data_IF_156746310811
#
_entry.id   IF_156746310811
#
_cell.length_a   1.000
_cell.length_b   1.000
_cell.length_c   1.000
_cell.angle_alpha   90.00
_cell.angle_beta   90.00
_cell.angle_gamma   90.00
#
_symmetry.space_group_name_H-M   'P 1'
#
loop_
_entity.id
_entity.type
_entity.pdbx_description
1 polymer ?
#
# COMPACT_ATOMS: atom_id res chain seq x y z
N UNK A 1 1.66 -3.58 -36.89
CA UNK A 1 2.12 -3.97 -35.20
C UNK A 1 2.79 -2.45 -35.06
N UNK A 2 2.77 -1.34 -35.11
CA UNK A 2 3.86 -0.64 -34.54
C UNK A 2 4.11 -0.30 -33.03
N UNK A 3 4.62 -0.98 -32.31
CA UNK A 3 4.55 -0.67 -30.88
C UNK A 3 4.59 0.60 -30.51
N UNK A 4 3.04 0.98 -30.05
CA UNK A 4 3.43 2.33 -28.90
C UNK A 4 4.20 2.24 -28.04
N UNK A 5 5.34 3.40 -27.91
CA UNK A 5 6.04 3.60 -27.19
C UNK A 5 5.32 3.35 -26.08
N UNK A 6 5.61 2.78 -25.00
CA UNK A 6 5.52 2.80 -24.16
C UNK A 6 5.61 4.22 -22.80
N UNK A 7 4.81 5.05 -22.94
CA UNK A 7 4.67 6.14 -22.00
C UNK A 7 5.31 6.53 -20.99
N UNK A 8 5.95 5.07 -20.18
CA UNK A 8 6.88 4.77 -19.36
C UNK A 8 7.95 5.15 -19.79
N UNK A 9 8.51 5.00 -20.60
CA UNK A 9 10.50 5.07 -21.08
C UNK A 9 11.14 6.59 -20.70
N UNK A 10 10.26 7.75 -20.31
CA UNK A 10 11.56 8.85 -19.81
C UNK A 10 11.52 8.46 -18.72
N UNK A 11 13.11 8.32 -18.63
CA UNK A 11 13.88 8.53 -17.56
C UNK A 11 13.56 9.20 -16.38
N UNK A 12 12.90 8.72 -15.45
CA UNK A 12 12.49 10.05 -14.45
C UNK A 12 14.10 11.03 -14.05
N UNK A 13 13.42 12.11 -13.71
CA UNK A 13 14.18 13.36 -13.35
C UNK A 13 15.42 12.90 -12.12
N UNK A 14 16.87 12.66 -12.52
CA UNK A 14 17.78 12.39 -11.07
C UNK A 14 17.19 13.34 -9.32
N UNK A 15 17.31 12.64 -8.63
CA UNK A 15 17.20 13.09 -7.08
C UNK A 15 17.63 14.24 -6.63
N UNK A 16 18.35 15.15 -7.51
CA UNK A 16 19.31 16.02 -7.01
C UNK A 16 18.49 17.73 -8.33
N UNK A 17 18.39 17.21 -8.99
CA UNK A 17 17.23 17.89 -10.28
C UNK A 17 15.99 18.33 -9.72
N UNK A 18 15.35 17.08 -8.85
CA UNK A 18 14.19 17.22 -8.32
C UNK A 18 13.98 18.16 -6.57
N UNK A 19 15.15 17.60 -6.40
CA UNK A 19 15.34 18.98 -4.50
C UNK A 19 15.75 20.11 -5.09
N UNK A 20 16.09 20.44 -6.52
CA UNK A 20 16.55 21.54 -6.79
C UNK A 20 15.51 22.49 -7.30
N UNK A 21 14.65 22.09 -7.99
CA UNK A 21 13.37 22.87 -8.49
C UNK A 21 12.44 22.98 -6.97
N UNK A 22 12.53 21.93 -6.30
CA UNK A 22 11.29 21.82 -4.98
C UNK A 22 11.98 22.90 -4.16
N UNK A 23 13.18 23.13 -3.88
CA UNK A 23 14.18 24.47 -3.09
C UNK A 23 13.86 25.82 -3.86
N UNK A 24 13.43 25.99 -4.86
CA UNK A 24 13.13 27.05 -5.87
C UNK A 24 12.01 27.73 -6.00
N UNK A 25 10.93 26.80 -5.78
CA UNK A 25 9.70 26.40 -5.81
C UNK A 25 9.16 27.29 -4.85
N UNK A 26 8.37 28.50 -5.86
CA UNK A 26 7.30 29.54 -4.36
C UNK A 26 6.03 28.97 -3.87
N UNK A 27 5.78 27.83 -4.29
CA UNK A 27 4.67 27.00 -3.46
C UNK A 27 4.21 25.67 -4.41
N UNK A 28 4.55 24.68 -3.24
CA UNK A 28 4.64 23.26 -3.83
C UNK A 28 2.86 22.64 -3.44
N UNK A 29 3.00 21.78 -4.76
CA UNK A 29 1.26 20.71 -4.61
C UNK A 29 1.76 19.37 -4.94
N UNK A 30 1.84 18.50 -3.94
CA UNK A 30 1.80 17.26 -3.51
C UNK A 30 0.85 16.31 -4.33
N UNK A 31 0.87 15.66 -4.93
CA UNK A 31 -0.52 14.98 -5.50
C UNK A 31 0.41 12.96 -5.19
N UNK A 32 -0.20 12.55 -4.24
CA UNK A 32 0.61 11.20 -3.70
C UNK A 32 -0.97 10.08 -4.43
N UNK A 33 -0.57 9.14 -4.59
CA UNK A 33 -1.64 7.63 -5.23
C UNK A 33 -1.87 7.37 -3.76
N UNK A 34 -3.29 6.88 -3.74
CA UNK A 34 -3.39 6.69 -2.43
C UNK A 34 -3.45 5.18 -1.79
N UNK A 35 -1.92 4.60 -1.67
CA UNK A 35 -1.56 3.89 -0.97
C UNK A 35 -0.29 4.19 0.11
N UNK A 36 -0.13 3.11 0.63
CA UNK A 36 0.88 3.73 1.76
C UNK A 36 2.33 3.78 1.83
N UNK A 37 3.02 3.66 0.32
CA UNK A 37 4.43 4.13 -0.52
C UNK A 37 4.37 5.33 -0.44
N UNK A 38 3.27 5.75 -1.47
CA UNK A 38 3.03 6.85 -2.05
C UNK A 38 2.62 7.86 -1.01
N UNK A 39 2.04 7.84 -0.06
CA UNK A 39 1.92 8.69 0.73
C UNK A 39 3.12 8.65 1.93
N UNK A 40 3.72 7.96 2.10
CA UNK A 40 4.79 8.24 2.97
C UNK A 40 5.81 8.82 2.50
N UNK A 41 5.90 8.86 0.83
CA UNK A 41 6.93 9.47 -0.23
C UNK A 41 6.48 10.54 0.10
N UNK A 42 5.13 11.15 -0.05
CA UNK A 42 4.47 12.62 -0.01
C UNK A 42 4.71 13.07 1.67
N UNK A 43 4.86 12.54 2.02
CA UNK A 43 4.87 12.53 3.63
C UNK A 43 6.31 13.14 4.03
N UNK A 44 7.30 12.71 3.20
CA UNK A 44 8.63 12.42 3.81
C UNK A 44 9.37 13.81 2.53
N UNK A 45 8.98 14.25 1.40
CA UNK A 45 8.81 15.32 0.56
C UNK A 45 8.17 16.40 1.09
N UNK A 46 7.20 16.64 1.92
CA UNK A 46 6.26 17.82 2.72
C UNK A 46 7.24 18.05 3.96
N UNK A 47 7.30 17.34 4.73
CA UNK A 47 8.26 17.32 5.84
C UNK A 47 9.86 17.86 5.42
N UNK A 48 10.43 17.42 4.50
CA UNK A 48 11.55 18.22 4.22
C UNK A 48 11.24 19.88 3.59
N UNK A 49 10.22 20.12 2.37
CA UNK A 49 9.61 21.38 2.57
C UNK A 49 9.48 22.47 3.54
N UNK A 50 8.49 21.90 4.64
CA UNK A 50 8.40 22.18 5.71
C UNK A 50 9.90 22.85 6.48
N UNK A 51 10.69 22.23 6.56
CA UNK A 51 12.35 21.97 6.74
C UNK A 51 13.05 23.74 6.35
N UNK A 52 13.13 23.93 5.04
CA UNK A 52 13.12 24.24 3.86
C UNK A 52 12.61 25.76 3.75
N UNK A 53 10.86 25.71 4.49
CA UNK A 53 10.25 26.96 4.85
C UNK A 53 9.50 27.06 3.22
N UNK A 54 9.57 26.07 2.52
CA UNK A 54 8.67 26.08 1.39
C UNK A 54 7.58 25.67 1.63
N UNK A 55 6.48 26.62 1.33
CA UNK A 55 4.96 26.48 1.49
C UNK A 55 3.86 25.54 0.47
N UNK A 56 3.58 24.67 0.98
CA UNK A 56 2.78 23.35 0.47
C UNK A 56 1.33 22.72 0.10
N UNK A 57 0.86 22.39 -0.47
CA UNK A 57 -0.40 21.71 -0.17
C UNK A 57 -0.25 19.85 -1.04
N UNK A 58 -0.31 18.91 -0.07
CA UNK A 58 -0.90 17.63 0.00
C UNK A 58 -1.95 16.71 -0.60
N UNK A 59 -2.47 16.16 -1.20
CA UNK A 59 -3.65 15.22 -1.47
C UNK A 59 -3.29 14.04 -2.13
N UNK A 60 -4.10 13.00 -1.67
CA UNK A 60 -3.48 12.06 -2.02
C UNK A 60 -5.11 11.27 -2.40
N UNK A 61 -4.83 10.30 -3.99
CA UNK A 61 -5.72 10.07 -4.90
C UNK A 61 -5.79 8.86 -5.38
N UNK A 62 -6.60 8.20 -5.79
CA UNK A 62 -6.67 6.58 -6.44
C UNK A 62 -6.40 7.14 -7.70
N UNK A 63 -7.38 7.99 -8.37
CA UNK A 63 -7.01 8.27 -10.25
C UNK A 63 -6.41 9.22 -10.34
N UNK A 64 -6.11 9.89 -10.73
CA UNK A 64 -5.14 10.87 -11.65
C UNK A 64 -6.37 12.02 -11.93
N UNK A 65 -6.54 12.98 -11.69
CA UNK A 65 -7.72 13.93 -11.87
C UNK A 65 -7.36 14.78 -13.23
N UNK A 66 -8.25 14.70 -14.39
CA UNK A 66 -7.56 15.62 -15.47
C UNK A 66 -7.17 17.15 -15.05
N UNK A 67 -7.98 17.96 -13.92
CA UNK A 67 -7.52 19.55 -13.55
C UNK A 67 -6.82 19.44 -12.55
N UNK A 68 -6.08 18.57 -12.05
CA UNK A 68 -5.06 18.67 -10.81
C UNK A 68 -3.77 19.33 -11.21
N UNK A 69 -3.88 19.75 -12.42
CA UNK A 69 -3.03 21.27 -13.04
C UNK A 69 -3.83 21.88 -12.81
N UNK A 70 -4.88 22.54 -12.78
CA UNK A 70 -5.57 24.16 -12.84
C UNK A 70 -4.90 24.63 -11.41
N UNK A 71 -3.70 25.36 -11.20
CA UNK A 71 -3.41 26.34 -10.72
C UNK A 71 -2.65 27.51 -11.30
N UNK A 72 -2.07 28.11 -10.41
CA UNK A 72 -1.38 29.57 -10.35
C UNK A 72 -0.19 29.51 -11.29
N UNK A 73 -0.18 29.90 -12.47
CA UNK A 73 1.25 29.67 -13.96
C UNK A 73 2.57 29.40 -12.54
N UNK A 74 2.76 29.94 -11.19
CA UNK A 74 3.20 29.64 -10.62
C UNK A 74 4.15 28.77 -9.77
N UNK A 75 3.11 27.75 -9.42
CA UNK A 75 3.07 26.68 -8.62
C UNK A 75 3.69 25.47 -9.40
N UNK A 76 4.70 24.78 -8.44
CA UNK A 76 5.31 23.64 -8.81
C UNK A 76 4.16 22.38 -8.61
N UNK A 77 4.10 21.62 -9.17
CA UNK A 77 3.14 19.85 -8.85
C UNK A 77 4.30 18.92 -9.51
N UNK A 78 4.16 18.30 -8.25
CA UNK A 78 4.57 17.04 -8.10
C UNK A 78 4.08 15.92 -8.02
N UNK A 79 3.84 14.89 -8.84
CA UNK A 79 3.06 13.86 -8.94
C UNK A 79 4.12 12.64 -7.80
N UNK A 80 3.50 11.75 -7.52
CA UNK A 80 4.39 10.55 -6.45
C UNK A 80 3.84 9.07 -6.39
N UNK A 81 4.43 8.43 -6.51
CA UNK A 81 3.86 7.22 -6.77
C UNK A 81 3.08 7.05 -8.29
N UNK A 82 2.56 7.85 -8.47
CA UNK A 82 1.56 8.27 -9.96
C UNK A 82 2.33 9.00 -11.16
N UNK A 83 1.57 8.82 -12.51
CA UNK A 83 1.56 9.82 -13.41
C UNK A 83 0.51 10.95 -13.41
N UNK A 84 0.61 12.22 -13.18
CA UNK A 84 -0.39 13.38 -13.23
C UNK A 84 0.39 13.63 -14.02
N UNK A 85 -0.53 14.54 -15.38
CA UNK A 85 -0.51 14.91 -16.85
C UNK A 85 -0.10 16.80 -16.19
N UNK A 86 0.89 17.44 -16.83
CA UNK A 86 1.43 18.43 -16.62
C UNK A 86 2.10 18.69 -15.07
N UNK A 87 2.18 17.73 -14.39
CA UNK A 87 3.42 17.58 -13.02
C UNK A 87 4.59 17.79 -13.46
N UNK A 88 5.01 18.72 -12.90
CA UNK A 88 6.67 19.52 -13.26
C UNK A 88 7.72 18.48 -13.08
N UNK A 89 7.56 17.73 -11.69
CA UNK A 89 8.59 16.81 -11.71
C UNK A 89 7.27 15.46 -11.43
N UNK A 90 7.88 13.79 -11.55
CA UNK A 90 7.71 13.21 -10.85
C UNK A 90 8.75 12.03 -9.90
N UNK A 91 7.94 11.76 -8.74
CA UNK A 91 8.66 11.02 -7.70
C UNK A 91 7.87 9.48 -8.05
N UNK A 92 8.59 8.88 -9.36
CA UNK A 92 8.16 6.99 -9.72
C UNK A 92 9.14 6.64 -9.01
N UNK A 93 8.54 5.00 -8.91
CA UNK A 93 9.22 3.85 -8.46
C UNK A 93 10.45 3.83 -9.57
N UNK A 94 11.85 3.93 -9.21
CA UNK A 94 12.96 3.51 -9.88
C UNK A 94 13.10 2.43 -10.01
N UNK A 95 14.38 1.73 -9.45
CA UNK A 95 15.25 0.58 -9.59
C UNK A 95 14.45 -0.02 -7.86
N UNK A 96 13.66 0.74 -7.14
CA UNK A 96 13.28 0.51 -5.68
C UNK A 96 11.96 1.19 -5.81
N UNK A 97 11.65 1.61 -4.35
CA UNK A 97 10.13 2.00 -4.08
C UNK A 97 10.00 3.56 -4.04
N UNK A 98 8.71 3.87 -4.21
CA UNK A 98 8.64 5.57 -4.06
C UNK A 98 8.73 6.59 -3.03
N UNK A 99 8.47 5.35 -1.99
CA UNK A 99 9.41 6.55 -0.84
C UNK A 99 11.00 6.24 -0.28
N UNK A 100 11.33 5.31 -0.82
CA UNK A 100 12.98 5.16 -0.79
C UNK A 100 13.77 6.40 -1.99
N UNK A 101 13.39 6.58 -2.76
CA UNK A 101 13.68 7.91 -3.49
C UNK A 101 12.92 8.78 -3.29
N UNK A 102 12.16 9.22 -2.78
CA UNK A 102 11.61 10.10 -2.09
C UNK A 102 12.42 10.49 -0.80
N UNK A 103 13.09 9.85 0.18
CA UNK A 103 13.93 9.82 0.99
C UNK A 103 15.25 10.54 0.32
N UNK A 104 16.33 9.97 -0.66
CA UNK A 104 16.87 10.65 -1.63
C UNK A 104 16.46 12.21 -1.56
N UNK A 105 15.42 11.81 -1.99
CA UNK A 105 14.83 13.91 -2.74
C UNK A 105 14.92 14.81 -1.07
N UNK A 106 14.46 14.20 -0.23
CA UNK A 106 14.85 14.64 1.35
C UNK A 106 16.01 14.72 1.73
N UNK A 107 16.67 14.48 1.51
CA UNK A 107 18.28 13.90 1.79
C UNK A 107 18.95 15.32 1.05
N UNK A 108 18.94 15.12 0.09
CA UNK A 108 19.06 16.46 -0.66
C UNK A 108 18.83 17.94 -0.41
N UNK A 109 17.33 17.53 -0.20
CA UNK A 109 16.71 19.14 0.31
C UNK A 109 17.80 19.08 1.74
N UNK A 110 17.68 18.61 2.88
CA UNK A 110 18.45 18.63 3.77
C UNK A 110 19.90 19.55 4.29
N UNK A 111 19.56 20.45 4.45
CA UNK A 111 20.59 21.42 4.55
C UNK A 111 22.29 21.06 5.77
N UNK A 112 22.98 21.14 5.16
CA UNK A 112 24.09 20.32 5.30
C UNK A 112 24.46 20.67 7.15
N UNK A 113 24.55 19.97 7.86
CA UNK A 113 24.55 20.18 9.34
C UNK A 113 23.57 19.90 9.63
N UNK A 114 22.26 19.75 9.38
CA UNK A 114 21.33 19.24 9.86
C UNK A 114 20.92 17.50 10.27
N UNK A 115 20.41 17.47 10.50
CA UNK A 115 19.57 15.87 10.73
C UNK A 115 18.96 15.95 9.71
N UNK A 116 18.89 14.32 9.04
CA UNK A 116 18.51 14.05 7.69
C UNK A 116 16.85 13.73 8.20
N UNK A 117 15.93 13.41 7.30
CA UNK A 117 14.54 12.61 7.45
C UNK A 117 14.79 11.24 8.36
N UNK A 118 13.97 11.18 8.74
CA UNK A 118 13.56 9.90 9.76
C UNK A 118 13.44 8.81 8.80
N UNK A 119 14.12 7.71 9.11
CA UNK A 119 14.30 6.42 8.23
C UNK A 119 12.94 5.91 8.46
N UNK A 120 12.04 6.00 9.59
CA UNK A 120 10.90 4.88 10.06
C UNK A 120 9.98 5.19 8.69
N UNK A 121 9.70 6.47 8.23
CA UNK A 121 8.06 6.49 7.38
C UNK A 121 8.86 6.41 6.04
N UNK A 122 10.01 6.43 5.66
CA UNK A 122 10.36 5.26 4.23
C UNK A 122 10.61 4.48 4.15
N UNK A 123 10.98 3.43 5.47
CA UNK A 123 10.91 2.28 5.55
C UNK A 123 9.25 1.51 6.03
N UNK A 124 8.37 2.28 6.06
CA UNK A 124 7.25 1.58 6.44
C UNK A 124 6.74 1.91 5.35
N UNK A 125 7.17 2.74 3.82
CA UNK A 125 6.88 2.96 2.36
C UNK A 125 7.03 1.46 2.16
N UNK A 126 8.24 1.49 2.10
CA UNK A 126 8.62 0.09 1.27
C UNK A 126 8.10 -1.09 1.77
N UNK A 127 7.42 -1.26 3.32
CA UNK A 127 6.97 -2.34 3.55
C UNK A 127 5.59 -2.50 2.98
N UNK A 128 4.89 -1.30 2.87
CA UNK A 128 3.60 -0.99 2.27
C UNK A 128 3.67 -0.95 0.87
N UNK A 129 4.73 -1.05 0.17
CA UNK A 129 4.83 -1.53 -1.49
C UNK A 129 5.08 -2.64 -1.36
N UNK A 130 4.97 -3.93 -0.23
CA UNK A 130 4.99 -5.48 -0.37
C UNK A 130 6.43 -5.63 -0.59
N UNK A 131 7.44 -4.67 -0.36
CA UNK A 131 8.78 -5.18 -0.57
C UNK A 131 9.86 -5.43 1.02
N UNK A 132 10.86 -5.62 0.83
CA UNK A 132 11.30 -6.31 2.28
C UNK A 132 12.33 -4.69 2.47
N UNK A 133 11.89 -4.13 3.49
CA UNK A 133 12.97 -3.10 4.48
C UNK A 133 14.15 -2.83 3.96
N UNK A 134 15.03 -4.31 3.96
CA UNK A 134 16.17 -4.27 3.11
C UNK A 134 16.12 -4.76 1.89
N UNK A 135 15.76 -4.59 0.45
CA UNK A 135 15.07 -4.99 -0.34
C UNK A 135 16.39 -4.29 -1.45
N UNK A 136 16.38 -3.19 -0.95
CA UNK A 136 17.52 -2.00 -1.80
C UNK A 136 18.80 -2.67 -1.44
N UNK A 137 20.22 -1.77 -0.87
CA UNK A 137 21.25 -1.69 -0.45
C UNK A 137 21.08 -2.06 1.20
N UNK A 138 20.22 -1.79 1.26
CA UNK A 138 19.63 -2.21 3.08
C UNK A 138 20.61 -0.95 3.40
N UNK A 139 20.92 -0.21 3.14
CA UNK A 139 21.61 1.30 3.97
C UNK A 139 21.00 1.76 4.76
N UNK A 140 19.39 2.38 4.86
CA UNK A 140 18.49 2.77 5.47
C UNK A 140 18.01 1.83 6.68
N UNK A 141 17.72 0.56 6.15
CA UNK A 141 17.67 -0.40 7.46
C UNK A 141 18.82 -0.67 8.68
N UNK A 142 19.96 -0.65 8.22
CA UNK A 142 21.35 -0.66 8.78
C UNK A 142 21.41 0.53 10.01
N UNK A 143 20.83 1.97 9.63
CA UNK A 143 21.01 3.12 10.20
C UNK A 143 19.69 2.63 11.33
N UNK A 144 18.78 2.46 10.55
CA UNK A 144 17.63 2.27 12.01
C UNK A 144 17.58 1.54 13.19
N UNK A 145 18.66 0.41 12.28
CA UNK A 145 18.94 -0.66 13.45
C UNK A 145 20.36 -0.21 14.48
N UNK A 146 20.90 0.79 13.98
CA UNK A 146 22.35 1.26 14.61
C UNK A 146 22.12 2.01 15.37
N UNK A 147 20.72 2.98 15.27
CA UNK A 147 20.08 4.03 15.92
C UNK A 147 19.17 3.51 17.31
N UNK A 148 19.06 2.56 16.73
CA UNK A 148 17.62 1.46 17.62
C UNK A 148 16.03 2.03 17.31
N UNK A 149 16.05 2.84 16.43
CA UNK A 149 15.24 3.11 15.63
C UNK A 149 13.71 1.60 15.71
N UNK A 150 14.42 0.81 14.99
CA UNK A 150 13.92 -0.77 14.83
C UNK A 150 14.49 -1.79 15.23
N UNK A 151 13.94 -3.16 16.00
CA UNK A 151 14.55 -3.99 16.66
C UNK A 151 13.95 -5.16 15.87
N UNK A 152 14.67 -5.92 15.30
CA UNK A 152 14.09 -7.65 15.17
C UNK A 152 13.30 -8.35 15.90
N UNK A 153 12.59 -8.70 16.07
CA UNK A 153 12.39 -9.93 17.06
C UNK A 153 11.11 -10.54 16.58
N UNK A 154 11.19 -11.41 17.58
CA UNK A 154 9.80 -13.04 16.90
C UNK A 154 8.63 -12.21 17.59
N UNK A 155 7.85 -12.81 16.93
CA UNK A 155 6.18 -12.31 16.56
C UNK A 155 5.90 -12.04 15.26
N UNK A 156 4.34 -10.73 15.67
CA UNK A 156 3.65 -10.87 14.35
C UNK A 156 4.03 -9.52 13.98
N UNK A 157 4.11 -8.45 12.99
CA UNK A 157 3.51 -7.58 12.62
C UNK A 157 2.12 -6.72 12.95
N UNK A 158 2.23 -5.79 13.82
CA UNK A 158 0.76 -5.16 14.28
C UNK A 158 1.06 -3.91 14.57
N UNK A 159 0.00 -2.60 14.21
CA UNK A 159 0.53 -1.22 15.05
C UNK A 159 0.45 -1.01 16.42
N UNK A 160 -0.70 -1.84 17.16
CA UNK A 160 -0.73 -2.08 18.70
C UNK A 160 0.25 -3.37 19.22
N UNK A 161 0.04 -3.23 20.46
CA UNK A 161 0.80 -4.33 21.61
C UNK A 161 -0.71 -5.16 21.95
N UNK A 162 -1.65 -4.54 21.99
CA UNK A 162 -2.70 -5.36 22.02
C UNK A 162 -3.04 -6.64 20.85
N UNK A 163 -2.28 -8.22 21.02
CA UNK A 163 -2.28 -8.78 19.71
C UNK A 163 -3.79 -9.07 19.03
N UNK A 164 -4.95 -9.74 19.84
CA UNK A 164 -5.73 -10.07 19.40
C UNK A 164 -6.26 -8.67 18.30
N UNK A 165 -6.24 -7.52 18.82
CA UNK A 165 -6.54 -6.42 17.52
C UNK A 165 -5.60 -6.49 16.46
N UNK A 166 -3.94 -6.75 16.78
CA UNK A 166 -3.61 -6.77 15.51
C UNK A 166 -3.34 -8.20 14.56
N UNK A 167 -4.39 -9.63 15.35
CA UNK A 167 -4.11 -10.90 14.97
C UNK A 167 -5.96 -10.25 13.62
N UNK A 168 -6.74 -9.09 14.43
CA UNK A 168 -8.08 -9.37 13.70
C UNK A 168 -7.68 -8.55 12.70
N UNK A 169 -7.15 -7.37 12.83
CA UNK A 169 -7.22 -6.18 11.44
C UNK A 169 -6.20 -6.34 10.70
N UNK A 170 -4.83 -6.89 11.12
CA UNK A 170 -3.88 -7.07 10.30
C UNK A 170 -3.97 -7.75 8.51
N UNK A 171 -3.95 -6.53 7.32
CA UNK A 171 -3.64 -6.89 6.13
C UNK A 171 -2.51 -7.45 5.49
N UNK A 172 -1.85 -8.07 6.36
CA UNK A 172 -0.22 -9.09 5.67
C UNK A 172 -0.65 -9.98 5.68
N UNK A 173 -1.85 -10.80 6.46
CA UNK A 173 -2.18 -11.90 6.26
C UNK A 173 -3.87 -12.46 6.17
N UNK A 174 -4.21 -13.24 6.00
CA UNK A 174 -5.75 -13.77 5.80
C UNK A 174 -6.29 -15.59 6.44
N UNK A 175 -6.07 -15.29 7.63
CA UNK A 175 -6.42 -16.62 8.44
C UNK A 175 -8.08 -16.49 8.75
N UNK A 176 -8.57 -17.78 9.93
CA UNK A 176 -9.83 -17.65 10.25
C UNK A 176 -10.44 -16.82 10.82
N UNK A 177 -9.59 -16.30 12.49
CA UNK A 177 -9.70 -15.22 12.37
C UNK A 177 -10.03 -13.62 12.05
N UNK A 178 -9.29 -13.14 11.13
CA UNK A 178 -9.25 -12.39 10.45
C UNK A 178 -10.74 -11.26 10.16
N UNK A 179 -10.77 -10.08 10.45
CA UNK A 179 -11.59 -9.40 11.07
C UNK A 179 -12.63 -9.36 11.93
N UNK A 180 -12.38 -10.63 12.69
CA UNK A 180 -12.93 -10.43 14.15
C UNK A 180 -11.93 -10.69 15.64
N UNK A 181 -11.77 -10.00 15.81
CA UNK A 181 -11.13 -9.80 17.16
C UNK A 181 -11.57 -10.62 18.26
N UNK A 182 -13.43 -10.80 17.98
CA UNK A 182 -13.68 -12.20 19.43
C UNK A 182 -12.94 -13.00 18.70
N UNK A 183 -12.95 -14.09 17.48
CA UNK A 183 -12.71 -14.99 17.00
C UNK A 183 -10.52 -15.24 17.52
N UNK A 184 -9.99 -13.87 17.55
CA UNK A 184 -8.99 -13.99 17.49
C UNK A 184 -8.02 -13.68 18.98
N UNK A 185 -9.25 -13.60 20.21
CA UNK A 185 -9.12 -13.14 21.13
C UNK A 185 -9.07 -14.73 22.03
N UNK A 186 -10.42 -15.76 21.44
CA UNK A 186 -10.81 -16.75 21.55
C UNK A 186 -9.61 -17.78 21.08
N UNK A 187 -9.09 -17.93 19.77
CA UNK A 187 -7.96 -18.11 19.24
C UNK A 187 -6.51 -18.23 20.57
N UNK A 188 -6.02 -16.96 20.79
CA UNK A 188 -4.82 -16.87 21.03
C UNK A 188 -5.37 -17.19 23.20
N UNK A 189 -6.54 -17.21 23.27
CA UNK A 189 -7.06 -17.82 24.58
C UNK A 189 -6.59 -19.32 24.93
N UNK A 190 -6.80 -19.86 24.28
CA UNK A 190 -5.87 -21.79 24.08
C UNK A 190 -4.69 -21.63 24.20
N UNK A 191 -3.91 -20.58 23.97
CA UNK A 191 -2.13 -21.19 24.11
C UNK A 191 -1.45 -20.72 25.63
N UNK A 192 -2.52 -20.24 26.16
CA UNK A 192 -2.53 -20.12 27.47
C UNK A 192 -1.18 -19.23 27.61
N UNK A 193 -1.02 -17.80 27.29
CA UNK A 193 -0.22 -17.16 27.03
C UNK A 193 0.35 -16.47 28.26
N UNK A 194 1.59 -15.72 28.93
CA UNK A 194 1.80 -15.21 29.79
C UNK A 194 0.79 -13.67 29.64
N UNK A 195 0.77 -12.92 30.94
CA UNK A 195 0.03 -11.36 31.10
C UNK A 195 1.33 -10.48 29.63
N UNK A 196 2.46 -10.78 30.19
CA UNK A 196 3.32 -9.64 29.15
C UNK A 196 4.21 -10.92 28.56
N UNK A 197 4.07 -10.25 26.92
CA UNK A 197 4.50 -11.46 26.12
C UNK A 197 6.14 -11.42 26.21
N UNK A 198 6.92 -12.17 26.49
CA UNK A 198 8.47 -12.79 26.48
C UNK A 198 8.54 -13.29 24.60
N UNK A 199 9.59 -13.61 24.38
CA UNK A 199 10.09 -13.98 22.89
C UNK A 199 9.88 -15.16 22.81
N UNK A 200 9.56 -15.81 23.96
CA UNK A 200 8.87 -17.24 23.06
C UNK A 200 7.08 -17.12 23.13
N UNK A 201 6.77 -16.83 24.07
CA UNK A 201 4.91 -16.43 24.04
C UNK A 201 4.72 -15.63 22.55
N UNK A 202 5.86 -14.67 22.13
CA UNK A 202 5.72 -14.20 20.66
C UNK A 202 6.01 -15.16 19.53
N UNK A 203 6.97 -16.52 19.71
CA UNK A 203 6.77 -17.06 18.75
C UNK A 203 6.00 -18.00 18.49
N UNK A 204 4.56 -17.92 19.72
CA UNK A 204 3.85 -18.95 19.61
C UNK A 204 2.56 -18.39 19.39
N UNK A 205 2.44 -17.14 19.26
CA UNK A 205 1.52 -16.15 18.62
C UNK A 205 1.93 -16.09 16.87
N UNK A 206 3.43 -16.26 16.79
CA UNK A 206 3.87 -16.02 15.06
C UNK A 206 3.21 -17.03 14.54
N UNK A 207 3.66 -18.54 15.19
CA UNK A 207 2.89 -20.04 14.85
C UNK A 207 1.42 -20.36 14.85
N UNK A 208 0.98 -19.62 15.49
CA UNK A 208 -0.44 -19.85 15.24
C UNK A 208 -0.90 -19.07 13.73
N UNK A 209 -0.62 -17.92 13.83
CA UNK A 209 -1.26 -16.98 12.33
C UNK A 209 -0.23 -17.98 11.54
N UNK A 210 0.67 -18.51 11.37
CA UNK A 210 1.56 -19.21 9.98
C UNK A 210 0.92 -20.55 10.12
N UNK A 211 0.26 -21.51 11.32
CA UNK A 211 -0.24 -22.76 11.41
C UNK A 211 -1.56 -22.43 10.62
N UNK A 212 -2.44 -21.22 11.33
CA UNK A 212 -3.94 -21.18 11.16
C UNK A 212 -3.88 -20.73 9.11
N UNK A 213 -3.15 -19.75 8.28
CA UNK A 213 -2.97 -19.26 7.45
C UNK A 213 -2.70 -20.86 6.33
N UNK A 214 -1.76 -22.03 6.86
CA UNK A 214 -1.38 -22.50 6.10
C UNK A 214 -2.43 -23.99 6.03
N UNK A 215 -2.69 -24.13 7.16
CA UNK A 215 -3.85 -24.99 7.55
C UNK A 215 -4.96 -24.70 6.94
N UNK A 216 -5.51 -23.41 6.17
CA UNK A 216 -6.67 -23.40 5.64
C UNK A 216 -6.85 -24.04 4.26
N UNK A 217 -8.07 -24.55 4.03
CA UNK A 217 -8.50 -25.88 3.12
C UNK A 217 -8.31 -25.16 1.38
N UNK A 218 -8.53 -23.86 1.73
CA UNK A 218 -8.36 -23.07 0.19
C UNK A 218 -7.23 -22.05 0.13
N UNK A 219 -5.95 -22.56 1.06
CA UNK A 219 -4.51 -21.80 0.68
C UNK A 219 -3.67 -22.70 0.25
N UNK A 220 -3.29 -21.89 -0.83
CA UNK A 220 -2.02 -22.33 -2.09
C UNK A 220 -0.89 -22.41 -1.40
N UNK A 221 0.08 -23.05 -1.70
CA UNK A 221 1.80 -22.74 -1.45
C UNK A 221 2.33 -21.56 -1.43
N UNK A 222 1.73 -20.87 -1.74
CA UNK A 222 1.99 -18.81 -1.97
C UNK A 222 1.87 -18.42 -0.60
N UNK A 223 0.77 -19.35 -0.04
CA UNK A 223 0.50 -18.79 1.66
C UNK A 223 1.32 -19.01 2.57
N UNK A 224 2.16 -19.74 2.48
CA UNK A 224 3.02 -20.17 3.22
C UNK A 224 4.52 -19.04 3.26
N UNK A 225 4.49 -18.97 1.84
CA UNK A 225 5.75 -18.00 1.73
C UNK A 225 5.74 -16.18 2.23
N UNK A 226 3.76 -16.09 1.75
CA UNK A 226 3.52 -14.49 1.92
C UNK A 226 3.09 -14.50 3.34
N UNK A 227 2.97 -15.11 3.95
CA UNK A 227 2.47 -15.15 5.66
C UNK A 227 4.02 -14.93 6.17
N UNK A 228 4.76 -14.98 5.46
CA UNK A 228 6.16 -14.63 5.65
C UNK A 228 6.50 -13.01 6.55
N UNK A 229 5.92 -12.29 5.46
CA UNK A 229 5.51 -10.73 5.53
C UNK A 229 4.67 -10.27 7.17
N UNK A 230 4.21 -10.81 7.42
CA UNK A 230 3.43 -10.81 8.60
C UNK A 230 4.93 -11.13 10.02
N UNK A 231 5.69 -12.19 9.87
CA UNK A 231 6.35 -12.84 10.99
C UNK A 231 7.47 -12.21 10.72
N UNK A 232 7.87 -12.30 12.58
CA UNK A 232 9.27 -11.66 12.73
C UNK A 232 9.23 -10.06 12.63
N UNK A 233 8.48 -9.34 12.66
CA UNK A 233 8.58 -7.99 13.06
C UNK A 233 9.89 -7.07 13.18
N UNK A 234 9.98 -5.96 12.53
CA UNK A 234 11.07 -4.94 13.13
C UNK A 234 10.11 -4.03 13.89
N UNK A 235 9.83 -4.58 15.26
CA UNK A 235 9.56 -3.45 16.25
C UNK A 235 10.00 -1.78 16.32
N UNK A 236 9.21 -1.09 16.64
CA UNK A 236 9.69 0.33 16.89
C UNK A 236 9.44 0.99 18.00
N UNK A 237 10.21 0.60 19.38
CA UNK A 237 9.86 1.11 20.81
C UNK A 237 9.84 2.79 20.62
N UNK A 238 10.00 3.20 20.22
CA UNK A 238 9.88 4.89 20.85
C UNK A 238 9.45 5.22 19.38
N UNK A 239 8.62 4.49 18.49
CA UNK A 239 7.57 5.14 17.77
C UNK A 239 6.50 5.31 18.07
N UNK A 240 5.11 5.77 16.71
CA UNK A 240 3.85 6.10 17.15
C UNK A 240 2.82 4.62 17.42
N UNK A 241 3.75 3.89 16.50
CA UNK A 241 3.32 2.29 16.44
C UNK A 241 4.00 0.87 16.73
N UNK A 242 3.14 0.14 17.12
CA UNK A 242 4.46 -0.87 17.49
C UNK A 242 5.78 -1.59 16.93
N UNK A 243 5.35 -1.48 15.60
CA UNK A 243 6.04 -2.00 14.58
C UNK A 243 5.92 -1.49 12.81
N UNK A 244 7.35 -1.84 12.53
CA UNK A 244 7.35 -0.96 10.80
C UNK A 244 6.13 -1.80 9.99
N UNK A 245 5.98 -2.85 9.67
CA UNK A 245 4.51 -3.45 9.50
C UNK A 245 3.37 -3.03 9.59
N UNK A 246 3.13 -3.00 11.25
CA UNK A 246 2.06 -2.12 11.20
C UNK A 246 2.00 -0.87 10.88
N UNK A 247 2.89 0.44 10.88
CA UNK A 247 2.56 1.28 10.37
C UNK A 247 2.77 1.41 8.90
N UNK A 248 2.88 0.57 8.33
CA UNK A 248 2.89 0.63 6.79
C UNK A 248 1.72 -0.33 6.90
N UNK A 249 0.91 -0.92 7.29
CA UNK A 249 -0.86 -1.61 7.24
C UNK A 249 -1.63 -0.20 7.41
N UNK A 250 -1.21 0.91 8.53
CA UNK A 250 -1.95 1.17 9.00
C UNK A 250 -1.98 2.84 7.86
N UNK A 251 -0.52 3.08 7.28
CA UNK A 251 -0.73 3.84 6.32
C UNK A 251 -1.43 3.76 5.11
N UNK A 252 -1.49 2.60 4.51
CA UNK A 252 -1.93 2.16 3.47
C UNK A 252 -3.53 1.98 3.70
N UNK A 253 -4.17 1.36 4.74
CA UNK A 253 -5.45 1.61 4.92
C UNK A 253 -6.12 3.10 5.50
N UNK A 254 -5.24 3.96 5.82
CA UNK A 254 -5.50 5.37 5.99
C UNK A 254 -5.73 6.38 4.82
N UNK A 255 -4.44 6.11 4.10
CA UNK A 255 -4.65 6.43 2.55
C UNK A 255 -5.94 6.45 1.50
N UNK A 256 -6.21 4.64 1.74
CA UNK A 256 -7.38 4.16 0.64
C UNK A 256 -8.41 5.11 1.48
N UNK A 257 -9.14 4.54 2.78
CA UNK A 257 -10.11 5.11 3.06
C UNK A 257 -10.47 6.46 3.93
N UNK A 258 -9.51 6.83 4.48
CA UNK A 258 -9.35 8.48 4.76
C UNK A 258 -7.64 9.00 4.63
N UNK A 259 -8.11 10.15 3.16
CA UNK A 259 -7.01 10.09 2.28
C UNK A 259 -6.21 11.41 3.91
N UNK A 260 -6.95 12.34 3.97
CA UNK A 260 -6.80 13.22 4.94
C UNK A 260 -6.05 13.33 6.21
N UNK A 261 -6.38 12.22 6.65
CA UNK A 261 -5.80 11.29 7.92
C UNK A 261 -4.83 10.80 7.77
N UNK A 262 -4.22 9.79 6.52
CA UNK A 262 -3.43 9.24 5.80
C UNK A 262 -2.25 10.68 5.89
N UNK A 263 -2.72 11.80 5.32
CA UNK A 263 -1.54 12.88 5.12
C UNK A 263 -1.58 13.22 6.47
N UNK A 264 -2.08 13.58 7.35
CA UNK A 264 -1.59 14.25 8.51
C UNK A 264 -0.72 13.18 9.38
N UNK A 265 -0.80 11.86 9.55
CA UNK A 265 -0.50 11.26 9.88
C UNK A 265 1.11 11.05 9.30
N UNK A 266 1.33 11.16 8.10
CA UNK A 266 2.95 10.76 7.33
C UNK A 266 3.14 12.38 7.48
N UNK A 267 2.78 13.28 7.52
CA UNK A 267 3.22 14.78 8.05
C UNK A 267 3.64 15.06 9.99
N UNK A 268 3.29 13.72 10.11
CA UNK A 268 3.33 13.53 11.57
C UNK A 268 3.21 14.32 12.54
N UNK A 269 1.70 15.14 12.31
CA UNK A 269 0.38 15.33 13.69
C UNK A 269 -0.09 14.81 14.29
N UNK A 270 -0.54 14.34 15.27
CA UNK A 270 -1.82 13.72 15.65
C UNK A 270 -2.55 13.59 15.43
N UNK A 271 -2.32 11.91 14.60
CA UNK A 271 -3.87 11.52 13.70
C UNK A 271 -3.59 9.77 14.07
N UNK A 272 -3.00 9.19 14.95
CA UNK A 272 -3.12 8.37 15.16
C UNK A 272 -4.20 7.10 15.52
N UNK A 273 -4.88 7.92 16.31
CA UNK A 273 -6.18 7.37 16.69
C UNK A 273 -7.01 7.21 15.45
N UNK A 274 -7.14 8.23 14.78
CA UNK A 274 -8.32 8.31 13.73
C UNK A 274 -7.69 7.10 12.42
N UNK A 275 -6.17 7.09 12.20
CA UNK A 275 -5.87 6.41 11.56
C UNK A 275 -6.16 4.79 12.06
N UNK A 276 -5.78 4.69 13.00
CA UNK A 276 -6.05 3.03 13.71
C UNK A 276 -7.86 3.00 13.63
N UNK A 277 -8.46 3.97 13.30
CA UNK A 277 -10.33 3.57 13.35
C UNK A 277 -9.78 3.33 11.89
N UNK A 278 -9.37 4.12 10.74
CA UNK A 278 -9.75 3.76 9.43
C UNK A 278 -9.39 2.21 9.11
N UNK A 279 -7.71 1.92 9.88
CA UNK A 279 -7.11 0.22 9.34
C UNK A 279 -8.18 -0.64 10.20
N UNK A 280 -8.89 -0.68 11.36
CA UNK A 280 -9.52 -1.34 11.72
C UNK A 280 -11.06 -1.46 10.60
N UNK A 281 -11.81 -0.31 10.08
CA UNK A 281 -12.78 -0.41 9.55
C UNK A 281 -12.42 -0.72 8.14
N UNK A 282 -11.11 -0.75 7.34
CA UNK A 282 -10.99 -1.34 6.31
C UNK A 282 -10.65 -2.84 6.28
N UNK A 283 -9.88 -3.68 7.10
CA UNK A 283 -9.74 -4.65 7.81
C UNK A 283 -10.55 -5.63 7.65
N UNK A 284 -11.85 -4.68 8.93
CA UNK A 284 -12.82 -5.21 8.87
C UNK A 284 -14.06 -5.89 7.39
N UNK A 285 -13.62 -5.00 6.43
CA UNK A 285 -14.52 -4.73 5.66
C UNK A 285 -13.73 -5.77 4.36
N UNK A 286 -12.37 -5.76 4.44
CA UNK A 286 -11.74 -6.74 3.65
C UNK A 286 -12.12 -8.20 4.05
N UNK A 287 -11.65 -8.29 4.85
CA UNK A 287 -11.46 -9.66 5.74
C UNK A 287 -13.20 -10.28 4.87
N UNK A 288 -14.09 -9.75 5.19
CA UNK A 288 -15.53 -10.25 5.22
C UNK A 288 -15.78 -10.02 3.98
N UNK A 289 -15.46 -9.04 3.02
CA UNK A 289 -15.39 -9.43 1.50
C UNK A 289 -14.69 -10.65 0.72
N UNK A 290 -13.42 -10.92 1.47
CA UNK A 290 -12.76 -12.27 1.42
C UNK A 290 -13.65 -13.68 1.81
N UNK A 291 -14.39 -13.46 2.62
CA UNK A 291 -14.88 -14.70 3.14
C UNK A 291 -16.26 -14.75 2.64
N UNK A 292 -17.61 -13.56 2.12
CA UNK A 292 -18.54 -13.47 2.01
C UNK A 292 -18.52 -13.28 0.57
N UNK A 293 -17.55 -12.84 -0.62
CA UNK A 293 -17.34 -12.30 -1.60
C UNK A 293 -17.85 -13.47 -2.40
N UNK A 294 -18.30 -13.40 -3.56
CA UNK A 294 -18.78 -14.84 -4.93
C UNK A 294 -17.48 -14.73 -5.36
N UNK A 295 -16.45 -16.19 -5.46
CA UNK A 295 -15.36 -16.11 -6.14
C UNK A 295 -16.10 -17.34 -7.41
N UNK A 296 -14.98 -17.23 -8.76
CA UNK A 296 -14.97 -17.24 -9.69
C UNK A 296 -13.61 -17.86 -10.27
N UNK A 297 -13.43 -19.02 -11.09
CA UNK A 297 -12.30 -19.35 -11.70
C UNK A 297 -12.42 -19.41 -13.13
N UNK A 298 -11.52 -18.64 -13.53
CA UNK A 298 -11.15 -18.37 -14.82
C UNK A 298 -9.47 -18.92 -15.30
N UNK A 299 -9.61 -19.24 -16.67
CA UNK A 299 -8.49 -19.55 -17.39
C UNK A 299 -7.35 -18.60 -16.66
N UNK A 300 -6.45 -18.43 -15.82
CA UNK A 300 -5.39 -17.30 -15.51
C UNK A 300 -5.54 -16.42 -14.32
N UNK A 301 -7.22 -16.53 -14.14
CA UNK A 301 -7.25 -15.64 -13.65
C UNK A 301 -8.63 -15.72 -12.49
N UNK A 302 -8.35 -15.39 -11.27
CA UNK A 302 -9.33 -15.89 -10.12
C UNK A 302 -10.19 -14.43 -9.65
N UNK A 303 -11.57 -14.78 -10.22
CA UNK A 303 -12.04 -13.32 -9.92
C UNK A 303 -12.84 -13.50 -8.58
N UNK A 304 -12.58 -12.53 -7.72
CA UNK A 304 -13.69 -11.94 -6.78
C UNK A 304 -14.63 -11.15 -6.95
N UNK A 305 -16.26 -11.13 -6.64
CA UNK A 305 -17.63 -10.02 -6.50
C UNK A 305 -17.37 -9.50 -5.40
N UNK A 306 -17.29 -8.06 -5.38
CA UNK A 306 -17.18 -7.19 -4.03
C UNK A 306 -18.87 -7.76 -3.19
N UNK A 307 -18.70 -7.52 -2.21
CA UNK A 307 -19.69 -7.35 -1.16
C UNK A 307 -20.17 -5.60 -1.06
N UNK A 308 -21.31 -5.58 -0.63
CA UNK A 308 -21.73 -3.90 -0.10
C UNK A 308 -20.55 -3.39 0.18
N UNK A 309 -20.02 -3.62 1.09
CA UNK A 309 -18.68 -2.99 2.29
C UNK A 309 -18.02 -2.68 1.21
N UNK A 310 -17.46 -3.43 -0.31
CA UNK A 310 -16.27 -3.46 -0.52
C UNK A 310 -16.24 -2.73 -2.32
N UNK A 311 -17.45 -2.65 -2.37
CA UNK A 311 -18.28 -2.53 -3.83
C UNK A 311 -18.16 -1.32 -4.63
N UNK A 312 -18.17 0.04 -3.32
CA UNK A 312 -17.87 1.27 -3.63
C UNK A 312 -16.42 1.53 -3.53
N UNK A 313 -15.08 0.85 -3.07
CA UNK A 313 -13.84 1.35 -2.19
C UNK A 313 -12.91 0.69 -3.31
N UNK A 314 -12.15 1.28 -4.25
CA UNK A 314 -11.38 1.28 -4.80
C UNK A 314 -10.16 0.48 -3.93
N UNK A 315 -10.03 0.97 -2.86
CA UNK A 315 -9.26 0.80 -1.89
C UNK A 315 -9.12 -0.48 -1.50
N UNK A 316 -10.62 -1.10 -1.00
CA UNK A 316 -10.59 -2.16 -0.32
C UNK A 316 -10.49 -3.48 -1.10
N UNK A 317 -10.83 -2.89 -3.00
CA UNK A 317 -10.62 -4.15 -3.88
C UNK A 317 -9.48 -4.32 -4.06
N UNK A 318 -8.55 -3.47 -3.94
CA UNK A 318 -7.09 -3.40 -4.23
C UNK A 318 -6.45 -4.33 -2.95
N UNK A 319 -6.79 -4.05 -1.81
CA UNK A 319 -6.31 -5.33 -0.93
C UNK A 319 -7.15 -6.44 -0.84
N UNK A 320 -8.48 -6.68 -1.42
CA UNK A 320 -9.10 -7.73 -1.51
C UNK A 320 -8.25 -8.46 -2.48
N UNK A 321 -8.04 -7.93 -3.73
CA UNK A 321 -7.37 -8.51 -4.54
C UNK A 321 -5.97 -9.25 -4.68
N UNK A 322 -5.23 -8.21 -3.78
CA UNK A 322 -4.27 -8.77 -3.49
C UNK A 322 -4.23 -9.57 -2.12
N UNK A 323 -5.09 -9.96 -0.94
CA UNK A 323 -5.08 -11.07 -0.16
C UNK A 323 -5.79 -12.12 -1.08
N UNK A 324 -6.57 -12.13 -1.42
CA UNK A 324 -6.78 -13.75 -2.42
C UNK A 324 -5.72 -14.14 -3.43
N UNK A 325 -5.04 -12.91 -3.64
CA UNK A 325 -3.56 -13.31 -4.95
C UNK A 325 -2.63 -14.07 -3.93
N UNK A 326 -2.41 -13.89 -2.62
CA UNK A 326 -1.90 -14.40 -1.70
C UNK A 326 -1.86 -15.44 -1.06
N UNK A 327 -3.01 -15.33 -0.52
CA UNK A 327 -3.64 -16.56 0.17
C UNK A 327 -4.35 -17.54 -0.21
N UNK A 328 -5.13 -17.65 -1.44
CA UNK A 328 -6.85 -18.15 -1.95
C UNK A 328 -6.45 -18.60 -3.46
N UNK A 329 -6.01 -17.66 -4.11
CA UNK A 329 -6.27 -17.96 -5.89
C UNK A 329 -5.05 -18.86 -5.93
N UNK A 330 -5.61 -19.79 -7.30
CA UNK A 330 -4.53 -20.78 -7.38
C UNK A 330 -4.18 -20.77 -9.04
N UNK A 331 -4.84 -18.72 -9.64
CA UNK A 331 -4.20 -18.46 -10.78
C UNK A 331 -3.60 -17.59 -10.47
N UNK A 332 -2.48 -17.05 -11.30
CA UNK A 332 -1.54 -16.00 -11.31
C UNK A 332 -1.91 -14.39 -11.27
N UNK A 333 -3.20 -14.14 -11.59
CA UNK A 333 -3.52 -13.05 -11.86
C UNK A 333 -5.37 -13.39 -10.51
N UNK A 334 -5.45 -11.88 -10.38
CA UNK A 334 -6.74 -12.03 -9.29
C UNK A 334 -7.36 -10.52 -10.10
N UNK A 335 -8.88 -10.80 -10.29
CA UNK A 335 -9.39 -9.33 -10.31
C UNK A 335 -10.37 -9.38 -9.11
N UNK A 336 -10.80 -8.34 -8.16
CA UNK A 336 -11.55 -8.27 -7.74
C UNK A 336 -12.72 -6.83 -8.49
N UNK A 337 -13.83 -7.18 -8.92
CA UNK A 337 -14.68 -6.37 -9.09
C UNK A 337 -15.84 -5.61 -8.94
N UNK A 338 -16.32 -4.81 -8.36
CA UNK A 338 -17.42 -3.80 -7.49
C UNK A 338 -18.09 -2.60 -8.50
N UNK A 339 -18.36 -1.80 -8.14
CA UNK A 339 -19.40 -0.88 -9.02
C UNK A 339 -18.85 -0.22 -9.72
N UNK A 340 -18.15 -0.38 -10.80
CA UNK A 340 -17.80 0.87 -12.48
C UNK A 340 -16.28 0.48 -11.37
N UNK A 341 -15.67 -0.55 -10.18
CA UNK A 341 -14.20 -0.30 -10.29
C UNK A 341 -14.28 -1.98 -10.44
N UNK A 342 -12.07 -1.71 -10.65
CA UNK A 342 -11.48 -3.17 -10.55
C UNK A 342 -10.51 -3.07 -10.18
N UNK A 343 -9.88 -4.24 -9.15
CA UNK A 343 -8.77 -3.90 -8.74
C UNK A 343 -8.12 -6.01 -9.38
N UNK A 344 -6.86 -5.39 -9.25
CA UNK A 344 -5.93 -6.35 -10.23
C UNK A 344 -4.94 -6.48 -9.37
N UNK A 345 -4.41 -7.95 -9.30
CA UNK A 345 -3.10 -8.44 -8.46
C UNK A 345 -2.38 -9.25 -8.78
N UNK A 346 -1.69 -9.15 -9.87
CA UNK A 346 -0.95 -10.36 -10.29
C UNK A 346 0.41 -10.88 -9.30
N UNK A 347 1.11 -11.88 -10.01
CA UNK A 347 2.17 -12.55 -9.17
C UNK A 347 3.55 -11.88 -9.53
N UNK A 348 3.36 -11.98 -10.62
CA UNK A 348 4.73 -11.11 -11.55
C UNK A 348 5.17 -10.19 -12.28
N UNK A 349 3.22 -9.65 -13.94
CA UNK A 349 3.07 -8.67 -14.16
C UNK A 349 1.66 -8.92 -14.77
N UNK A 350 1.05 -8.27 -15.36
CA UNK A 350 -0.08 -8.26 -16.26
C UNK A 350 -1.16 -7.33 -15.58
N UNK A 351 -0.78 -6.86 -14.79
CA UNK A 351 -2.03 -6.08 -13.54
C UNK A 351 -2.53 -4.72 -14.08
N UNK A 352 -1.00 -3.68 -15.03
CA UNK A 352 -1.53 -2.69 -15.48
C UNK A 352 -2.02 -2.78 -16.64
N UNK A 353 -1.86 -3.54 -17.53
CA UNK A 353 -2.25 -4.01 -18.58
C UNK A 353 -3.15 -4.08 -18.65
N UNK A 354 -3.78 -5.45 -17.70
CA UNK A 354 -5.73 -5.68 -17.81
C UNK A 354 -6.01 -4.10 -17.00
N UNK A 355 -5.74 -3.42 -15.96
CA UNK A 355 -6.50 -2.51 -15.73
C UNK A 355 -6.78 -1.26 -16.67
N UNK A 356 -5.70 -1.04 -18.07
CA UNK A 356 -5.88 -0.33 -18.72
C UNK A 356 -6.44 -0.61 -19.81
N UNK A 357 -6.67 -2.04 -20.35
CA UNK A 357 -7.61 -2.57 -20.94
C UNK A 357 -9.19 -2.53 -20.84
N UNK A 358 -9.31 -2.94 -18.99
CA UNK A 358 -10.74 -2.12 -18.69
C UNK A 358 -11.06 -0.61 -18.71
N UNK A 359 -10.06 0.01 -18.44
CA UNK A 359 -10.16 1.49 -18.56
C UNK A 359 -10.38 2.10 -20.10
N UNK A 360 -9.93 1.54 -20.85
CA UNK A 360 -10.02 1.76 -22.38
C UNK A 360 -11.32 1.33 -22.88
N UNK A 361 -11.76 0.00 -22.94
CA UNK A 361 -12.87 -0.04 -23.11
C UNK A 361 -14.14 0.15 -22.55
N UNK A 362 -14.14 -0.20 -21.30
CA UNK A 362 -15.25 0.26 -20.60
C UNK A 362 -15.41 1.39 -20.07
N UNK A 363 -14.60 2.42 -19.94
CA UNK A 363 -14.11 3.81 -19.03
C UNK A 363 -15.42 4.63 -19.37
N UNK A 364 -15.95 4.91 -20.80
CA UNK A 364 -16.50 6.22 -20.85
C UNK A 364 -15.93 7.38 -21.09
N UNK A 365 -16.38 8.70 -20.81
CA UNK A 365 -15.93 9.46 -20.31
C UNK A 365 -14.96 9.71 -18.75
N UNK A 366 -15.07 8.57 -18.22
CA UNK A 366 -14.96 8.52 -16.68
C UNK A 366 -13.62 7.36 -16.44
N UNK A 367 -13.73 7.14 -17.29
CA UNK A 367 -12.48 5.74 -17.76
C UNK A 367 -11.40 6.21 -16.58
N UNK A 368 -10.67 5.40 -16.30
CA UNK A 368 -9.09 5.60 -15.43
C UNK A 368 -8.50 4.47 -14.92
N UNK A 369 -7.21 4.26 -14.67
CA UNK A 369 -6.42 3.72 -14.53
C UNK A 369 -5.15 4.12 -13.44
N UNK A 370 -5.18 3.15 -12.68
CA UNK A 370 -3.42 3.45 -12.21
C UNK A 370 -2.67 2.37 -10.96
N UNK A 371 -1.51 1.89 -11.38
CA UNK A 371 -1.07 0.83 -10.92
C UNK A 371 0.51 1.10 -11.65
N UNK A 372 0.91 -0.92 -11.31
CA UNK A 372 2.46 -0.79 -11.32
C UNK A 372 2.18 -2.50 -12.19
N UNK A 373 3.09 -3.08 -12.65
CA UNK A 373 2.67 -4.45 -13.13
C UNK A 373 2.23 -5.13 -13.07
N UNK A 374 2.44 -5.11 -10.96
CA UNK A 374 2.01 -6.36 -10.01
C UNK A 374 0.31 -5.43 -9.47
N UNK A 375 0.11 -4.89 -9.44
CA UNK A 375 -1.01 -4.16 -8.65
C UNK A 375 -1.24 -2.62 -9.52
N UNK A 376 -2.61 -3.03 -9.93
CA UNK A 376 -3.42 -2.24 -10.77
C UNK A 376 -5.03 -1.63 -10.50
N UNK A 377 -5.24 -0.69 -10.35
CA UNK A 377 -6.71 -0.06 -10.28
C UNK A 377 -7.00 0.38 -11.78
N UNK A 378 -8.44 0.11 -11.77
CA UNK A 378 -9.66 0.45 -12.88
C UNK A 378 -10.77 0.81 -12.45
N UNK A 379 -11.27 2.55 -13.19
CA UNK A 379 -12.79 2.58 -12.97
C UNK A 379 -13.39 2.20 -14.37
N UNK A 380 -14.57 1.91 -14.39
CA UNK A 380 -15.28 2.01 -15.69
C UNK A 380 -16.63 1.83 -15.10
N UNK A 381 -17.32 2.17 -16.40
CA UNK A 381 -18.88 2.15 -16.37
C UNK A 381 -19.94 0.97 -15.92
N UNK A 382 -20.20 1.14 -14.58
CA UNK A 382 -21.05 0.56 -13.87
C UNK A 382 -21.65 -0.14 -14.66
N UNK A 383 -22.85 -0.16 -15.39
CA UNK A 383 -23.53 -0.77 -16.60
C UNK A 383 -22.71 -1.77 -17.64
N UNK A 384 -21.51 -1.91 -17.67
CA UNK A 384 -20.78 -2.83 -18.45
C UNK A 384 -20.92 -4.26 -17.48
N UNK A 385 -20.75 -5.19 -19.04
CA UNK A 385 -21.10 -6.71 -18.87
C UNK A 385 -20.18 -7.11 -18.05
N UNK A 386 -20.27 -7.53 -16.65
CA UNK A 386 -19.13 -7.84 -15.65
C UNK A 386 -17.90 -9.38 -16.83
N UNK A 387 -19.10 -10.55 -17.48
CA UNK A 387 -18.94 -11.16 -18.26
C UNK A 387 -16.99 -10.41 -19.66
N UNK A 388 -18.05 -9.46 -20.11
CA UNK A 388 -16.61 -9.22 -20.96
C UNK A 388 -16.00 -7.80 -20.07
N UNK A 389 -15.88 -7.82 -19.17
CA UNK A 389 -15.03 -6.82 -18.02
C UNK A 389 -13.73 -8.26 -17.89
N UNK A 390 -14.23 -9.25 -17.28
CA UNK A 390 -13.74 -10.46 -16.95
C UNK A 390 -12.86 -11.02 -18.41
N UNK A 391 -13.25 -11.09 -18.92
CA UNK A 391 -12.88 -11.43 -20.69
C UNK A 391 -11.52 -10.67 -21.38
N UNK A 392 -11.58 -9.42 -21.03
CA UNK A 392 -10.17 -8.19 -21.25
C UNK A 392 -9.21 -8.41 -20.21
N UNK A 393 -9.89 -8.51 -19.21
CA UNK A 393 -8.62 -8.86 -18.13
C UNK A 393 -7.33 -9.91 -18.33
N UNK A 394 -8.54 -11.34 -18.74
CA UNK A 394 -7.84 -12.46 -18.83
C UNK A 394 -7.23 -12.65 -20.51
N UNK A 395 -7.82 -12.22 -21.58
CA UNK A 395 -6.73 -11.24 -22.62
C UNK A 395 -5.39 -10.34 -22.27
N UNK A 396 -5.95 -9.08 -21.49
CA UNK A 396 -4.53 -8.83 -21.31
C UNK A 396 -3.80 -9.21 -20.47
N UNK A 397 -3.67 -10.14 -19.48
CA UNK A 397 -3.27 -11.12 -18.47
C UNK A 397 -2.44 -12.06 -19.09
N UNK A 398 -2.22 -12.33 -20.55
CA UNK A 398 -1.82 -13.37 -21.47
C UNK A 398 -0.16 -13.44 -21.36
#
# INVERSE_FOLDING_TARGET
MSAHPDPADAPDAPVESVAAALRDAPFVRVVCRADGDALAAGGLVARSLRTVGVPFHVRAVAFPEADAASSSEDDTLVSVGMRVPGADATIAPGDGTTSLRAHGVAEALTPEGETGPDPLLALAGVVAAGDHPGAADGSLLTVAEQTGAVERRPGIAAPVEDVADGLAHGTLAHASFSGDREAATAALAELGLPAELDAEAHRTVASLLALDVAGDDAATPRAAESVERALRPYATPDATFATLGGFADVLDAAARERPGTGVALALGHDARVPALDAWRDHATAVHAGIREGRSGRYESVFVVRATKETADSVGRLATVARLVRDFRSPEPVVLAVGNGLAAVAAVERGAADAASAVADEFGDDGGAWNGDARRAVARFDADAEEAEVIAAVREAST
#
